data_IF_757477214409
#
_entry.id   IF_757477214409
#
_cell.length_a   1.000
_cell.length_b   1.000
_cell.length_c   1.000
_cell.angle_alpha   90.00
_cell.angle_beta   90.00
_cell.angle_gamma   90.00
#
_symmetry.space_group_name_H-M   'P 1'
#
loop_
_entity.id
_entity.type
_entity.pdbx_description
1 polymer ?
2 non-polymer ?
3 non-polymer ?
4 non-polymer ?
5 non-polymer ?
6 water ?
#
# COMPACT_ATOMS: atom_id res chain seq x y z
N UNK A 15 16.32 17.54 4.94
CA UNK A 15 15.29 18.63 4.97
C UNK A 15 15.00 19.08 6.41
N UNK A 16 14.68 20.37 6.59
CA UNK A 16 14.27 20.90 7.90
C UNK A 16 12.85 20.44 8.28
N UNK A 17 12.66 20.17 9.58
CA UNK A 17 11.37 19.74 10.15
C UNK A 17 10.61 18.69 9.33
N UNK A 18 11.22 17.51 9.10
CA UNK A 18 10.51 16.51 8.30
C UNK A 18 9.26 16.01 9.01
N UNK A 19 8.22 15.69 8.24
CA UNK A 19 6.97 15.14 8.78
C UNK A 19 6.76 13.67 8.53
N UNK A 20 7.70 12.99 7.87
CA UNK A 20 7.56 11.55 7.63
C UNK A 20 8.80 10.82 8.06
N UNK A 21 9.14 10.92 9.34
CA UNK A 21 10.40 10.31 9.79
C UNK A 21 10.23 9.19 10.80
N UNK A 22 9.18 9.21 11.61
CA UNK A 22 9.01 8.21 12.69
C UNK A 22 7.66 7.51 12.51
N UNK A 23 7.61 6.22 12.84
CA UNK A 23 6.41 5.47 12.87
C UNK A 23 6.04 5.15 14.33
N UNK A 24 4.82 5.45 14.69
CA UNK A 24 4.26 5.18 16.01
C UNK A 24 3.08 4.23 15.90
N UNK A 25 2.74 3.55 17.01
CA UNK A 25 1.54 2.78 17.05
C UNK A 25 0.31 3.69 16.82
N UNK A 26 -0.54 3.30 15.87
CA UNK A 26 -1.73 4.10 15.56
C UNK A 26 -2.70 4.22 16.71
N UNK A 27 -2.74 3.22 17.57
CA UNK A 27 -3.66 3.20 18.72
C UNK A 27 -3.24 4.00 19.93
N UNK A 28 -1.98 4.08 20.23
CA UNK A 28 -1.47 4.67 21.48
C UNK A 28 -0.27 5.59 21.35
N UNK A 29 0.40 5.62 20.20
CA UNK A 29 1.49 6.51 20.01
C UNK A 29 2.89 6.03 20.39
N UNK A 30 2.99 4.80 20.91
CA UNK A 30 4.29 4.21 21.21
C UNK A 30 5.23 4.32 20.02
N UNK A 31 6.46 4.74 20.25
CA UNK A 31 7.44 4.83 19.16
C UNK A 31 7.81 3.42 18.70
N UNK A 32 7.75 3.15 17.40
CA UNK A 32 7.97 1.79 16.87
C UNK A 32 9.16 1.73 15.90
N UNK A 33 9.20 2.58 14.90
CA UNK A 33 10.31 2.51 13.94
C UNK A 33 10.50 3.83 13.23
N UNK A 34 11.30 3.83 12.15
CA UNK A 34 11.72 5.03 11.47
C UNK A 34 11.76 4.74 9.99
N UNK A 35 11.43 5.74 9.19
CA UNK A 35 11.54 5.62 7.76
C UNK A 35 12.99 5.22 7.31
N UNK A 36 13.97 5.77 8.01
CA UNK A 36 15.38 5.44 7.75
C UNK A 36 15.68 3.95 7.81
N UNK A 37 14.85 3.19 8.54
CA UNK A 37 15.06 1.76 8.74
C UNK A 37 14.25 0.87 7.81
N UNK A 38 13.57 1.43 6.85
CA UNK A 38 12.91 0.62 5.80
C UNK A 38 13.91 -0.30 5.10
N UNK A 39 13.50 -1.54 4.88
CA UNK A 39 14.36 -2.61 4.39
C UNK A 39 13.74 -3.22 3.15
N UNK A 40 14.39 -3.09 1.97
CA UNK A 40 13.79 -3.66 0.76
C UNK A 40 14.05 -5.14 0.56
N UNK A 41 13.33 -5.99 1.29
CA UNK A 41 13.35 -7.45 1.18
C UNK A 41 12.87 -7.94 -0.16
N UNK A 42 13.64 -8.81 -0.82
CA UNK A 42 13.33 -9.20 -2.19
C UNK A 42 13.10 -8.05 -3.14
N UNK A 43 13.77 -6.91 -2.92
CA UNK A 43 13.68 -5.74 -3.81
C UNK A 43 12.55 -4.75 -3.55
N UNK A 44 11.76 -4.95 -2.50
CA UNK A 44 10.68 -4.01 -2.22
C UNK A 44 10.49 -3.95 -0.73
N UNK A 45 10.32 -2.78 -0.14
CA UNK A 45 10.02 -2.70 1.30
C UNK A 45 8.55 -3.06 1.59
N UNK A 46 7.70 -3.00 0.58
CA UNK A 46 6.28 -3.43 0.73
C UNK A 46 5.96 -4.79 0.15
N UNK A 47 5.26 -5.60 0.94
CA UNK A 47 4.87 -6.95 0.59
C UNK A 47 3.40 -7.14 0.93
N UNK A 48 2.65 -7.57 -0.07
CA UNK A 48 1.19 -7.70 0.07
C UNK A 48 0.90 -9.18 0.21
N UNK A 49 0.34 -9.57 1.33
CA UNK A 49 0.30 -10.96 1.77
C UNK A 49 -1.02 -11.29 2.44
N UNK A 50 -1.34 -12.58 2.55
CA UNK A 50 -2.47 -12.99 3.38
C UNK A 50 -2.14 -14.14 4.29
N UNK A 51 -2.78 -14.17 5.45
CA UNK A 51 -2.60 -15.24 6.43
C UNK A 51 -3.62 -16.38 6.27
N UNK A 52 -3.49 -17.46 7.06
CA UNK A 52 -4.45 -18.55 6.84
C UNK A 52 -5.91 -18.19 7.11
N UNK A 53 -6.13 -17.17 7.94
CA UNK A 53 -7.46 -16.64 8.20
C UNK A 53 -7.98 -15.74 7.08
N UNK A 54 -7.19 -15.54 6.03
CA UNK A 54 -7.60 -14.80 4.86
C UNK A 54 -7.40 -13.30 4.98
N UNK A 55 -6.81 -12.84 6.07
CA UNK A 55 -6.61 -11.41 6.29
C UNK A 55 -5.49 -10.99 5.37
N UNK A 56 -5.74 -9.89 4.62
CA UNK A 56 -4.73 -9.33 3.73
C UNK A 56 -4.01 -8.19 4.46
N UNK A 57 -2.69 -8.16 4.30
CA UNK A 57 -1.88 -7.12 4.93
C UNK A 57 -0.97 -6.53 3.88
N UNK A 58 -0.79 -5.21 4.00
CA UNK A 58 0.25 -4.49 3.31
C UNK A 58 1.37 -4.32 4.36
N UNK A 59 2.43 -5.09 4.18
CA UNK A 59 3.50 -5.20 5.17
C UNK A 59 4.69 -4.41 4.68
N UNK A 60 5.23 -3.55 5.57
CA UNK A 60 6.47 -2.82 5.30
C UNK A 60 7.54 -3.48 6.15
N UNK A 61 8.68 -3.72 5.52
CA UNK A 61 9.79 -4.39 6.21
C UNK A 61 10.75 -3.36 6.76
N UNK A 62 11.18 -3.56 7.99
CA UNK A 62 12.10 -2.64 8.69
C UNK A 62 13.26 -3.46 9.26
N UNK A 63 14.46 -2.88 9.17
CA UNK A 63 15.62 -3.54 9.74
C UNK A 63 15.59 -3.58 11.27
N UNK A 64 15.01 -2.55 11.86
CA UNK A 64 14.92 -2.38 13.29
C UNK A 64 13.57 -1.86 13.66
N UNK A 65 13.18 -2.15 14.89
CA UNK A 65 12.00 -1.57 15.50
C UNK A 65 12.21 -1.62 16.99
N UNK A 66 11.36 -0.86 17.69
CA UNK A 66 11.39 -0.77 19.14
C UNK A 66 9.98 -0.72 19.64
N UNK A 67 9.80 -0.83 20.95
CA UNK A 67 8.48 -0.60 21.55
C UNK A 67 7.54 -1.76 21.37
N UNK A 68 7.99 -2.89 20.85
CA UNK A 68 7.15 -4.07 20.61
C UNK A 68 7.34 -5.07 21.71
N UNK A 69 6.46 -6.07 21.74
CA UNK A 69 6.60 -7.24 22.60
C UNK A 69 6.37 -8.43 21.69
N UNK A 70 7.36 -9.34 21.66
CA UNK A 70 7.28 -10.51 20.79
C UNK A 70 6.70 -11.64 21.58
N UNK A 71 5.71 -12.33 21.02
CA UNK A 71 4.91 -13.31 21.74
C UNK A 71 5.13 -14.71 21.18
N UNK A 72 5.32 -15.66 22.07
CA UNK A 72 5.45 -17.07 21.67
C UNK A 72 6.77 -17.45 21.08
N UNK A 73 6.84 -18.69 20.62
CA UNK A 73 8.05 -19.26 20.06
C UNK A 73 8.04 -19.04 18.54
N UNK A 74 9.21 -18.88 17.92
CA UNK A 74 9.24 -18.71 16.46
C UNK A 74 8.67 -19.89 15.69
N UNK A 75 7.93 -19.62 14.63
CA UNK A 75 7.37 -20.65 13.78
C UNK A 75 7.72 -20.40 12.34
N UNK A 76 8.06 -21.43 11.60
CA UNK A 76 8.25 -21.31 10.16
C UNK A 76 6.99 -21.49 9.37
N UNK A 77 5.93 -21.98 10.02
CA UNK A 77 4.68 -22.31 9.35
C UNK A 77 4.10 -21.07 8.66
N UNK A 78 3.74 -21.23 7.39
CA UNK A 78 3.11 -20.19 6.57
C UNK A 78 3.96 -18.92 6.41
N UNK A 79 5.26 -18.97 6.62
CA UNK A 79 6.05 -17.77 6.55
C UNK A 79 6.04 -17.17 5.18
N UNK A 80 5.85 -15.86 5.12
CA UNK A 80 5.84 -15.10 3.88
C UNK A 80 7.23 -14.83 3.33
N UNK A 81 8.27 -15.12 4.11
CA UNK A 81 9.63 -14.80 3.73
C UNK A 81 10.45 -16.05 3.88
N UNK A 82 10.92 -16.57 2.74
CA UNK A 82 11.59 -17.86 2.73
C UNK A 82 12.82 -17.86 3.59
N UNK A 83 12.95 -18.89 4.43
CA UNK A 83 14.08 -19.00 5.35
C UNK A 83 13.90 -18.38 6.69
N UNK A 84 12.77 -17.69 6.91
CA UNK A 84 12.52 -17.01 8.19
C UNK A 84 11.39 -17.60 8.97
N UNK A 85 11.58 -17.62 10.27
CA UNK A 85 10.56 -18.03 11.22
C UNK A 85 10.03 -16.74 11.81
N UNK A 86 8.77 -16.75 12.20
CA UNK A 86 8.12 -15.52 12.70
C UNK A 86 7.57 -15.67 14.09
N UNK A 87 7.48 -14.51 14.75
CA UNK A 87 6.79 -14.39 16.02
C UNK A 87 5.90 -13.17 15.87
N UNK A 88 4.72 -13.25 16.48
CA UNK A 88 3.80 -12.10 16.51
C UNK A 88 4.44 -10.96 17.30
N UNK A 89 4.31 -9.74 16.76
CA UNK A 89 4.85 -8.54 17.39
C UNK A 89 3.68 -7.67 17.77
N UNK A 90 3.51 -7.47 19.08
CA UNK A 90 2.49 -6.56 19.57
C UNK A 90 3.11 -5.24 19.97
N UNK A 91 2.33 -4.19 19.93
CA UNK A 91 2.72 -2.94 20.61
C UNK A 91 2.96 -3.28 22.07
N UNK A 92 4.16 -2.94 22.57
CA UNK A 92 4.52 -3.19 23.96
C UNK A 92 3.74 -2.35 24.95
N UNK A 93 3.16 -1.25 24.47
CA UNK A 93 2.36 -0.39 25.32
C UNK A 93 0.89 -0.84 25.41
N UNK A 94 0.23 -0.96 24.26
CA UNK A 94 -1.22 -1.19 24.22
C UNK A 94 -1.68 -2.57 23.77
N UNK A 95 -0.75 -3.39 23.24
CA UNK A 95 -1.09 -4.73 22.83
C UNK A 95 -1.61 -4.86 21.41
N UNK A 96 -1.76 -3.76 20.68
CA UNK A 96 -2.16 -3.80 19.25
C UNK A 96 -1.23 -4.71 18.45
N UNK A 97 -1.81 -5.56 17.60
CA UNK A 97 -0.96 -6.42 16.78
C UNK A 97 -0.40 -5.63 15.61
N UNK A 98 0.88 -5.29 15.68
CA UNK A 98 1.51 -4.41 14.68
C UNK A 98 2.23 -5.13 13.55
N UNK A 99 2.58 -6.40 13.76
CA UNK A 99 3.16 -7.22 12.73
C UNK A 99 3.87 -8.43 13.27
N UNK A 100 5.06 -8.70 12.74
CA UNK A 100 5.80 -9.93 13.05
C UNK A 100 7.29 -9.61 13.09
N UNK A 101 8.00 -10.37 13.91
CA UNK A 101 9.45 -10.37 13.88
C UNK A 101 9.89 -11.67 13.22
N UNK A 102 10.84 -11.50 12.32
CA UNK A 102 11.41 -12.61 11.55
C UNK A 102 12.82 -12.89 12.00
N UNK A 103 13.15 -14.16 12.10
CA UNK A 103 14.51 -14.59 12.48
C UNK A 103 14.85 -15.90 11.82
N UNK A 104 16.12 -16.23 11.92
CA UNK A 104 16.56 -17.52 11.48
C UNK A 104 17.00 -17.60 10.02
N UNK A 105 16.97 -16.48 9.30
CA UNK A 105 17.34 -16.47 7.90
C UNK A 105 18.71 -15.93 7.64
N UNK A 106 18.91 -15.38 6.43
CA UNK A 106 20.26 -14.90 6.04
C UNK A 106 20.12 -13.58 5.30
N UNK A 107 20.94 -12.61 5.67
CA UNK A 107 21.09 -11.37 4.91
C UNK A 107 19.75 -10.66 4.71
N UNK A 108 19.10 -10.24 5.80
CA UNK A 108 19.59 -10.26 7.15
C UNK A 108 19.17 -11.50 7.90
N UNK A 109 19.79 -11.74 9.03
CA UNK A 109 19.29 -12.81 9.91
C UNK A 109 17.90 -12.54 10.46
N UNK A 110 17.62 -11.29 10.79
CA UNK A 110 16.36 -10.88 11.40
C UNK A 110 15.85 -9.58 10.80
N UNK A 111 14.54 -9.38 10.85
CA UNK A 111 13.97 -8.08 10.48
C UNK A 111 12.51 -8.08 11.00
N UNK A 112 11.83 -6.94 10.83
CA UNK A 112 10.42 -6.85 11.22
C UNK A 112 9.56 -6.57 10.01
N UNK A 113 8.40 -7.26 9.95
CA UNK A 113 7.37 -6.93 8.98
C UNK A 113 6.19 -6.33 9.70
N UNK A 114 5.97 -5.03 9.48
CA UNK A 114 4.94 -4.31 10.22
C UNK A 114 3.81 -3.92 9.30
N UNK A 115 2.61 -3.89 9.85
CA UNK A 115 1.39 -3.63 9.06
C UNK A 115 1.23 -2.12 8.90
N UNK A 116 1.36 -1.63 7.69
CA UNK A 116 1.49 -0.19 7.44
C UNK A 116 0.32 0.61 8.02
N UNK A 117 -0.91 0.12 7.83
CA UNK A 117 -2.08 0.86 8.27
C UNK A 117 -2.29 0.82 9.79
N UNK A 118 -1.49 0.06 10.52
CA UNK A 118 -1.55 0.04 11.98
C UNK A 118 -0.51 0.93 12.63
N UNK A 119 0.25 1.65 11.82
CA UNK A 119 1.25 2.62 12.27
C UNK A 119 0.80 4.01 11.81
N UNK A 120 1.20 5.01 12.56
CA UNK A 120 1.04 6.40 12.17
C UNK A 120 2.41 7.00 11.94
N UNK A 121 2.59 7.64 10.79
CA UNK A 121 3.84 8.25 10.40
C UNK A 121 3.85 9.76 10.64
N UNK A 122 4.95 10.28 11.14
CA UNK A 122 4.98 11.67 11.57
C UNK A 122 6.37 12.16 11.91
N UNK A 123 6.44 13.40 12.38
CA UNK A 123 7.73 14.03 12.64
C UNK A 123 8.45 13.43 13.86
N UNK A 124 9.78 13.53 13.83
CA UNK A 124 10.63 13.12 14.96
C UNK A 124 10.57 14.19 16.04
N UNK B 20 -20.11 9.44 -10.11
CA UNK B 20 -20.72 8.19 -9.58
C UNK B 20 -20.63 8.21 -8.06
N UNK B 21 -19.42 8.25 -7.53
CA UNK B 21 -19.24 8.28 -6.08
C UNK B 21 -18.64 9.61 -5.58
N UNK B 22 -19.33 10.26 -4.62
CA UNK B 22 -18.82 11.51 -4.09
C UNK B 22 -18.62 11.47 -2.58
N UNK B 23 -17.75 12.34 -2.09
CA UNK B 23 -17.53 12.53 -0.67
C UNK B 23 -18.07 13.88 -0.26
N UNK B 24 -18.95 13.85 0.72
CA UNK B 24 -19.57 15.05 1.29
C UNK B 24 -19.04 15.31 2.67
N UNK B 25 -19.10 16.57 3.09
CA UNK B 25 -18.79 16.91 4.48
C UNK B 25 -19.77 16.15 5.37
N UNK B 26 -19.24 15.43 6.37
CA UNK B 26 -20.09 14.62 7.24
C UNK B 26 -21.05 15.48 8.10
N UNK B 27 -20.63 16.70 8.39
CA UNK B 27 -21.40 17.61 9.21
C UNK B 27 -22.52 18.35 8.52
N UNK B 28 -22.36 18.75 7.27
CA UNK B 28 -23.43 19.51 6.57
C UNK B 28 -23.84 19.00 5.19
N UNK B 29 -23.10 18.06 4.63
CA UNK B 29 -23.49 17.51 3.34
C UNK B 29 -22.95 18.17 2.11
N UNK B 30 -22.16 19.22 2.27
CA UNK B 30 -21.60 19.93 1.08
C UNK B 30 -20.75 18.92 0.31
N UNK B 31 -20.86 18.84 -1.02
CA UNK B 31 -19.92 18.09 -1.81
C UNK B 31 -18.49 18.64 -1.66
N UNK B 32 -17.55 17.73 -1.38
CA UNK B 32 -16.15 18.10 -1.18
C UNK B 32 -15.23 17.48 -2.22
N UNK B 33 -15.31 16.16 -2.42
CA UNK B 33 -14.49 15.56 -3.46
C UNK B 33 -15.14 14.32 -4.02
N UNK B 34 -14.40 13.56 -4.83
CA UNK B 34 -15.00 12.48 -5.64
C UNK B 34 -14.04 11.32 -5.64
N UNK B 35 -14.57 10.12 -5.67
CA UNK B 35 -13.73 8.95 -5.79
C UNK B 35 -12.83 8.98 -7.03
N UNK B 36 -13.33 9.54 -8.13
CA UNK B 36 -12.55 9.67 -9.37
C UNK B 36 -11.24 10.44 -9.13
N UNK B 37 -11.20 11.27 -8.09
CA UNK B 37 -10.05 12.13 -7.79
C UNK B 37 -9.12 11.57 -6.75
N UNK B 38 -9.35 10.34 -6.26
CA UNK B 38 -8.38 9.71 -5.37
C UNK B 38 -7.01 9.66 -6.00
N UNK B 39 -6.00 9.94 -5.18
CA UNK B 39 -4.64 10.17 -5.67
C UNK B 39 -3.69 9.30 -4.88
N UNK B 40 -3.03 8.34 -5.51
CA UNK B 40 -2.15 7.46 -4.71
C UNK B 40 -0.75 8.02 -4.49
N UNK B 41 -0.62 8.97 -3.59
CA UNK B 41 0.65 9.57 -3.19
C UNK B 41 1.56 8.59 -2.50
N UNK B 42 2.83 8.52 -2.94
CA UNK B 42 3.74 7.48 -2.49
C UNK B 42 3.18 6.07 -2.57
N UNK B 43 2.33 5.79 -3.56
CA UNK B 43 1.78 4.46 -3.79
C UNK B 43 0.52 4.08 -3.05
N UNK B 44 -0.06 4.99 -2.28
CA UNK B 44 -1.30 4.66 -1.57
C UNK B 44 -2.13 5.90 -1.43
N UNK B 45 -3.44 5.85 -1.64
CA UNK B 45 -4.26 7.05 -1.35
C UNK B 45 -4.50 7.25 0.15
N UNK B 46 -4.30 6.22 0.97
CA UNK B 46 -4.42 6.37 2.46
C UNK B 46 -3.10 6.50 3.18
N UNK B 47 -3.01 7.47 4.07
CA UNK B 47 -1.83 7.70 4.85
C UNK B 47 -2.28 7.93 6.29
N UNK B 48 -1.81 7.11 7.21
CA UNK B 48 -2.05 7.31 8.64
C UNK B 48 -0.85 8.08 9.19
N UNK B 49 -1.11 9.23 9.77
CA UNK B 49 -0.09 10.23 10.08
C UNK B 49 -0.37 10.83 11.48
N UNK B 50 0.63 11.50 12.04
CA UNK B 50 0.43 12.27 13.26
C UNK B 50 1.14 13.62 13.16
N UNK B 51 0.57 14.63 13.81
CA UNK B 51 1.14 15.98 13.80
C UNK B 51 2.03 16.23 15.02
N UNK B 52 2.69 17.40 15.09
CA UNK B 52 3.58 17.61 16.25
C UNK B 52 2.87 17.60 17.61
N UNK B 53 1.58 17.90 17.61
CA UNK B 53 0.78 17.83 18.83
C UNK B 53 0.36 16.41 19.19
N UNK B 54 0.73 15.44 18.37
CA UNK B 54 0.44 14.03 18.60
C UNK B 54 -0.94 13.60 18.18
N UNK B 55 -1.67 14.45 17.46
CA UNK B 55 -2.98 14.03 16.94
C UNK B 55 -2.75 13.10 15.75
N UNK B 56 -3.45 11.98 15.76
CA UNK B 56 -3.37 10.97 14.68
C UNK B 56 -4.55 11.14 13.73
N UNK B 57 -4.26 11.08 12.45
CA UNK B 57 -5.29 11.21 11.40
C UNK B 57 -5.13 10.12 10.37
N UNK B 58 -6.25 9.65 9.83
CA UNK B 58 -6.23 8.77 8.68
C UNK B 58 -6.65 9.61 7.48
N UNK B 59 -5.68 9.92 6.65
CA UNK B 59 -5.83 10.86 5.53
C UNK B 59 -5.95 10.14 4.21
N UNK B 60 -6.91 10.54 3.38
CA UNK B 60 -7.03 10.11 1.97
C UNK B 60 -6.64 11.26 1.07
N UNK B 61 -5.82 10.99 0.07
CA UNK B 61 -5.31 12.02 -0.82
C UNK B 61 -6.22 12.08 -2.05
N UNK B 62 -6.59 13.33 -2.43
CA UNK B 62 -7.40 13.59 -3.58
C UNK B 62 -6.74 14.67 -4.42
N UNK B 63 -6.84 14.58 -5.74
CA UNK B 63 -6.20 15.58 -6.60
C UNK B 63 -6.81 16.96 -6.50
N UNK B 64 -8.12 16.98 -6.38
CA UNK B 64 -8.94 18.19 -6.37
C UNK B 64 -9.96 18.05 -5.26
N UNK B 65 -10.50 19.20 -4.88
CA UNK B 65 -11.63 19.27 -3.98
C UNK B 65 -12.36 20.56 -4.21
N UNK B 66 -13.54 20.66 -3.64
CA UNK B 66 -14.36 21.84 -3.75
C UNK B 66 -15.06 22.08 -2.44
N UNK B 67 -15.56 23.31 -2.30
CA UNK B 67 -16.36 23.64 -1.15
C UNK B 67 -15.63 23.83 0.15
N UNK B 68 -14.29 23.89 0.11
CA UNK B 68 -13.47 24.12 1.30
C UNK B 68 -13.07 25.59 1.39
N UNK B 69 -12.51 25.94 2.52
CA UNK B 69 -11.88 27.24 2.72
C UNK B 69 -10.52 26.97 3.33
N UNK B 70 -9.47 27.43 2.69
CA UNK B 70 -8.12 27.22 3.13
C UNK B 70 -7.72 28.41 3.98
N UNK B 71 -7.15 28.13 5.16
CA UNK B 71 -6.89 29.19 6.13
C UNK B 71 -5.41 29.37 6.36
N UNK B 72 -5.01 30.64 6.38
CA UNK B 72 -3.63 31.00 6.68
C UNK B 72 -2.68 30.81 5.52
N UNK B 73 -1.40 31.00 5.83
CA UNK B 73 -0.34 30.94 4.87
C UNK B 73 0.19 29.48 4.80
N UNK B 74 0.68 29.05 3.62
CA UNK B 74 1.28 27.72 3.56
C UNK B 74 2.49 27.55 4.47
N UNK B 75 2.61 26.38 5.05
CA UNK B 75 3.72 26.05 5.93
C UNK B 75 4.41 24.80 5.43
N UNK B 76 5.74 24.83 5.47
CA UNK B 76 6.53 23.66 5.19
C UNK B 76 6.76 22.78 6.38
N UNK B 77 6.51 23.33 7.56
CA UNK B 77 6.87 22.66 8.83
C UNK B 77 6.18 21.33 8.98
N UNK B 78 6.94 20.25 9.15
CA UNK B 78 6.39 18.91 9.45
C UNK B 78 5.43 18.38 8.42
N UNK B 79 5.62 18.79 7.18
CA UNK B 79 4.75 18.31 6.12
C UNK B 79 4.82 16.80 6.00
N UNK B 80 3.66 16.16 5.88
CA UNK B 80 3.62 14.71 5.70
C UNK B 80 4.00 14.27 4.28
N UNK B 81 4.14 15.22 3.35
CA UNK B 81 4.43 14.92 1.97
C UNK B 81 5.60 15.76 1.55
N UNK B 82 6.75 15.10 1.38
CA UNK B 82 8.00 15.79 1.11
C UNK B 82 7.90 16.64 -0.15
N UNK B 83 8.36 17.87 -0.06
CA UNK B 83 8.34 18.80 -1.18
C UNK B 83 7.13 19.69 -1.21
N UNK B 84 6.16 19.48 -0.31
CA UNK B 84 4.93 20.24 -0.28
C UNK B 84 4.79 21.05 0.98
N UNK B 85 4.15 22.19 0.86
CA UNK B 85 3.71 23.03 1.97
C UNK B 85 2.22 22.75 2.15
N UNK B 86 1.73 22.94 3.37
CA UNK B 86 0.32 22.69 3.65
C UNK B 86 -0.41 23.91 4.21
N UNK B 87 -1.72 23.89 4.00
CA UNK B 87 -2.63 24.84 4.61
C UNK B 87 -3.82 24.07 5.13
N UNK B 88 -4.33 24.46 6.28
CA UNK B 88 -5.53 23.86 6.85
C UNK B 88 -6.76 24.10 5.95
N UNK B 89 -7.56 23.05 5.75
CA UNK B 89 -8.77 23.12 4.92
C UNK B 89 -9.99 22.90 5.79
N UNK B 90 -10.85 23.90 5.87
CA UNK B 90 -12.15 23.78 6.52
C UNK B 90 -13.28 23.62 5.50
N UNK B 91 -14.37 22.97 5.87
CA UNK B 91 -15.57 23.05 5.07
C UNK B 91 -16.00 24.53 4.96
N UNK B 92 -16.17 25.02 3.74
CA UNK B 92 -16.55 26.39 3.48
C UNK B 92 -17.97 26.75 3.94
N UNK B 93 -18.80 25.73 4.06
CA UNK B 93 -20.20 25.89 4.41
C UNK B 93 -20.39 25.86 5.93
N UNK B 94 -19.85 24.87 6.61
CA UNK B 94 -20.04 24.72 8.05
C UNK B 94 -18.84 24.88 8.97
N UNK B 95 -17.64 24.95 8.42
CA UNK B 95 -16.43 25.16 9.22
C UNK B 95 -15.71 23.92 9.76
N UNK B 96 -16.25 22.73 9.51
CA UNK B 96 -15.56 21.49 9.99
C UNK B 96 -14.12 21.39 9.43
N UNK B 97 -13.16 20.99 10.25
CA UNK B 97 -11.79 20.80 9.77
C UNK B 97 -11.72 19.48 9.00
N UNK B 98 -11.66 19.56 7.67
CA UNK B 98 -11.73 18.39 6.81
C UNK B 98 -10.36 17.86 6.38
N UNK B 99 -9.31 18.68 6.41
CA UNK B 99 -7.95 18.22 6.15
C UNK B 99 -7.01 19.37 5.80
N UNK B 100 -6.23 19.17 4.73
CA UNK B 100 -5.19 20.11 4.34
C UNK B 100 -5.05 20.16 2.84
N UNK B 101 -4.60 21.31 2.35
CA UNK B 101 -4.21 21.45 0.96
C UNK B 101 -2.72 21.55 0.87
N UNK B 102 -2.15 20.87 -0.10
CA UNK B 102 -0.74 20.81 -0.35
C UNK B 102 -0.38 21.49 -1.64
N UNK B 103 0.72 22.24 -1.60
CA UNK B 103 1.18 22.97 -2.78
C UNK B 103 2.69 23.09 -2.77
N UNK B 104 3.21 23.48 -3.91
CA UNK B 104 4.65 23.78 -4.00
C UNK B 104 5.49 22.64 -4.47
N UNK B 105 4.88 21.52 -4.81
CA UNK B 105 5.60 20.35 -5.31
C UNK B 105 5.54 20.24 -6.82
N UNK B 106 5.75 19.03 -7.29
CA UNK B 106 5.72 18.72 -8.72
C UNK B 106 5.03 17.38 -8.90
N UNK B 107 4.17 17.31 -9.90
CA UNK B 107 3.57 16.06 -10.33
C UNK B 107 2.90 15.31 -9.17
N UNK B 108 1.86 15.87 -8.56
CA UNK B 108 1.21 17.10 -8.98
C UNK B 108 1.74 18.29 -8.24
N UNK B 109 1.47 19.48 -8.74
CA UNK B 109 1.87 20.67 -8.01
C UNK B 109 1.08 20.84 -6.70
N UNK B 110 -0.20 20.48 -6.76
CA UNK B 110 -1.10 20.61 -5.62
C UNK B 110 -2.00 19.38 -5.47
N UNK B 111 -2.46 19.13 -4.25
CA UNK B 111 -3.43 18.08 -3.99
C UNK B 111 -3.97 18.30 -2.57
N UNK B 112 -4.97 17.53 -2.17
CA UNK B 112 -5.55 17.59 -0.85
C UNK B 112 -5.32 16.30 -0.07
N UNK B 113 -5.14 16.43 1.23
CA UNK B 113 -5.22 15.30 2.14
C UNK B 113 -6.41 15.53 3.04
N UNK B 114 -7.44 14.69 2.88
CA UNK B 114 -8.69 14.89 3.62
C UNK B 114 -8.85 13.80 4.68
N UNK B 115 -9.43 14.15 5.79
CA UNK B 115 -9.64 13.23 6.91
C UNK B 115 -10.82 12.33 6.64
N UNK B 116 -10.53 11.06 6.37
CA UNK B 116 -11.55 10.14 5.83
C UNK B 116 -12.79 10.08 6.71
N UNK B 117 -12.64 10.02 8.03
CA UNK B 117 -13.80 9.83 8.90
C UNK B 117 -14.62 11.09 9.10
N UNK B 118 -14.17 12.22 8.54
CA UNK B 118 -14.95 13.45 8.53
C UNK B 118 -15.71 13.69 7.23
N UNK B 119 -15.66 12.70 6.34
CA UNK B 119 -16.38 12.74 5.07
C UNK B 119 -17.39 11.60 5.04
N UNK B 120 -18.42 11.77 4.25
CA UNK B 120 -19.41 10.72 4.06
C UNK B 120 -19.44 10.43 2.58
N UNK B 121 -19.28 9.16 2.20
CA UNK B 121 -19.34 8.73 0.80
C UNK B 121 -20.74 8.29 0.38
N UNK B 122 -21.14 8.70 -0.82
CA UNK B 122 -22.47 8.37 -1.31
C UNK B 122 -22.63 8.65 -2.79
N UNK B 123 -23.79 8.32 -3.33
CA UNK B 123 -24.07 8.65 -4.73
C UNK B 123 -24.26 10.15 -4.97
N UNK B 124 -23.99 10.57 -6.20
CA UNK B 124 -24.00 11.97 -6.57
C UNK B 124 -25.40 12.58 -6.58
N UNK C 19 4.43 -20.35 2.94
CA UNK C 19 3.17 -19.57 3.04
C UNK C 19 2.85 -18.74 1.81
N UNK C 20 3.37 -19.15 0.66
CA UNK C 20 3.12 -18.46 -0.61
C UNK C 20 2.66 -19.48 -1.62
N UNK C 21 1.50 -20.10 -1.37
CA UNK C 21 0.97 -21.10 -2.28
C UNK C 21 -0.28 -20.69 -3.05
N UNK C 22 -1.04 -19.71 -2.56
CA UNK C 22 -2.26 -19.24 -3.27
C UNK C 22 -2.14 -17.75 -3.46
N UNK C 23 -2.56 -17.28 -4.63
CA UNK C 23 -2.38 -15.86 -5.00
C UNK C 23 -3.74 -15.30 -5.24
N UNK C 24 -4.06 -14.20 -4.53
CA UNK C 24 -5.42 -13.60 -4.51
C UNK C 24 -5.35 -12.09 -4.83
N UNK C 25 -6.42 -11.50 -5.33
CA UNK C 25 -6.47 -10.08 -5.57
C UNK C 25 -6.29 -9.29 -4.27
N UNK C 26 -5.36 -8.36 -4.24
CA UNK C 26 -5.06 -7.52 -3.09
C UNK C 26 -6.23 -6.67 -2.64
N UNK C 27 -7.06 -6.23 -3.59
CA UNK C 27 -8.18 -5.33 -3.28
C UNK C 27 -9.40 -5.99 -2.71
N UNK C 28 -9.73 -7.20 -3.18
CA UNK C 28 -10.97 -7.86 -2.78
C UNK C 28 -10.82 -9.30 -2.36
N UNK C 29 -9.68 -9.93 -2.54
CA UNK C 29 -9.49 -11.31 -2.08
C UNK C 29 -9.79 -12.40 -3.08
N UNK C 30 -10.31 -12.05 -4.27
CA UNK C 30 -10.62 -13.06 -5.29
C UNK C 30 -9.46 -14.00 -5.54
N UNK C 31 -9.72 -15.30 -5.54
CA UNK C 31 -8.65 -16.28 -5.79
C UNK C 31 -8.28 -16.21 -7.25
N UNK C 32 -6.99 -16.14 -7.56
CA UNK C 32 -6.56 -16.00 -8.97
C UNK C 32 -5.72 -17.19 -9.44
N UNK C 33 -4.70 -17.56 -8.66
CA UNK C 33 -3.88 -18.69 -9.10
C UNK C 33 -3.13 -19.32 -7.94
N UNK C 34 -2.27 -20.29 -8.30
CA UNK C 34 -1.65 -21.16 -7.31
C UNK C 34 -0.19 -21.39 -7.71
N UNK C 35 0.64 -21.58 -6.70
CA UNK C 35 2.04 -21.88 -6.90
C UNK C 35 2.23 -23.13 -7.75
N UNK C 36 1.34 -24.12 -7.68
CA UNK C 36 1.41 -25.32 -8.57
C UNK C 36 1.51 -24.92 -10.07
N UNK C 37 0.94 -23.77 -10.41
CA UNK C 37 0.86 -23.30 -11.79
C UNK C 37 1.92 -22.25 -12.14
N UNK C 38 2.78 -21.92 -11.19
CA UNK C 38 3.71 -20.79 -11.37
C UNK C 38 4.73 -21.34 -12.32
N UNK C 39 5.24 -20.48 -13.21
CA UNK C 39 6.29 -20.86 -14.14
C UNK C 39 7.63 -20.17 -13.83
N UNK C 40 8.61 -20.93 -13.33
CA UNK C 40 9.91 -20.31 -13.07
C UNK C 40 10.78 -20.20 -14.35
N UNK C 41 11.70 -19.23 -14.37
CA UNK C 41 12.72 -19.19 -15.43
C UNK C 41 14.01 -19.31 -14.64
N UNK C 42 14.68 -20.45 -14.83
CA UNK C 42 15.91 -20.78 -14.08
C UNK C 42 15.63 -20.68 -12.58
N UNK C 43 16.32 -19.77 -11.91
CA UNK C 43 16.20 -19.59 -10.44
C UNK C 43 15.19 -18.57 -9.98
N UNK C 44 14.49 -17.93 -10.93
CA UNK C 44 13.59 -16.81 -10.64
C UNK C 44 12.12 -17.18 -10.85
N UNK C 45 11.32 -16.92 -9.83
CA UNK C 45 9.88 -17.11 -9.94
C UNK C 45 9.22 -15.82 -10.41
N UNK C 46 9.87 -14.67 -10.20
CA UNK C 46 9.32 -13.35 -10.57
C UNK C 46 10.30 -12.68 -11.54
N UNK C 47 9.74 -11.84 -12.41
CA UNK C 47 10.52 -11.08 -13.38
C UNK C 47 10.17 -9.61 -13.27
N UNK C 48 11.24 -8.82 -13.18
CA UNK C 48 11.23 -7.39 -13.02
C UNK C 48 11.21 -6.77 -14.43
N UNK C 49 10.19 -5.95 -14.65
CA UNK C 49 9.95 -5.35 -15.95
C UNK C 49 9.52 -3.89 -15.77
N UNK C 50 9.53 -3.13 -16.86
CA UNK C 50 9.00 -1.78 -16.84
C UNK C 50 8.03 -1.58 -18.00
N UNK C 51 6.95 -0.84 -17.77
CA UNK C 51 6.08 -0.42 -18.88
C UNK C 51 6.74 0.70 -19.69
N UNK C 52 6.12 1.17 -20.78
CA UNK C 52 6.82 2.18 -21.57
C UNK C 52 7.13 3.49 -20.81
N UNK C 53 6.33 3.77 -19.78
CA UNK C 53 6.58 4.94 -18.92
C UNK C 53 7.69 4.70 -17.90
N UNK C 54 8.26 3.50 -17.87
CA UNK C 54 9.35 3.16 -16.96
C UNK C 54 8.90 2.78 -15.56
N UNK C 55 7.60 2.62 -15.35
CA UNK C 55 7.10 2.17 -14.05
C UNK C 55 7.44 0.67 -13.93
N UNK C 56 7.93 0.27 -12.77
CA UNK C 56 8.42 -1.07 -12.53
C UNK C 56 7.33 -2.00 -11.98
N UNK C 57 7.31 -3.24 -12.48
CA UNK C 57 6.47 -4.28 -11.91
C UNK C 57 7.30 -5.52 -11.66
N UNK C 58 6.94 -6.24 -10.60
CA UNK C 58 7.41 -7.58 -10.35
C UNK C 58 6.30 -8.53 -10.78
N UNK C 59 6.54 -9.21 -11.90
CA UNK C 59 5.55 -10.05 -12.57
C UNK C 59 5.80 -11.52 -12.27
N UNK C 60 4.73 -12.24 -11.90
CA UNK C 60 4.76 -13.70 -11.81
C UNK C 60 4.04 -14.33 -12.98
N UNK C 61 4.63 -15.30 -13.64
CA UNK C 61 3.99 -16.01 -14.73
C UNK C 61 3.34 -17.29 -14.24
N UNK C 62 2.10 -17.52 -14.68
CA UNK C 62 1.31 -18.72 -14.28
C UNK C 62 0.73 -19.39 -15.52
N UNK C 63 0.71 -20.70 -15.56
CA UNK C 63 0.15 -21.42 -16.70
C UNK C 63 -1.37 -21.30 -16.78
N UNK C 64 -2.00 -21.25 -15.62
CA UNK C 64 -3.44 -21.20 -15.49
C UNK C 64 -3.84 -20.17 -14.47
N UNK C 65 -5.04 -19.65 -14.63
CA UNK C 65 -5.60 -18.74 -13.61
C UNK C 65 -7.10 -18.86 -13.61
N UNK C 66 -7.69 -18.28 -12.58
CA UNK C 66 -9.15 -18.20 -12.51
C UNK C 66 -9.54 -16.84 -12.00
N UNK C 67 -10.83 -16.54 -12.13
CA UNK C 67 -11.36 -15.37 -11.48
C UNK C 67 -11.02 -14.04 -12.15
N UNK C 68 -10.46 -14.08 -13.37
CA UNK C 68 -10.14 -12.87 -14.11
C UNK C 68 -11.21 -12.62 -15.15
N UNK C 69 -11.13 -11.44 -15.75
CA UNK C 69 -11.87 -11.13 -16.96
C UNK C 69 -10.87 -10.55 -17.94
N UNK C 70 -10.75 -11.15 -19.12
CA UNK C 70 -9.79 -10.68 -20.11
C UNK C 70 -10.51 -9.73 -21.05
N UNK C 71 -9.94 -8.55 -21.28
CA UNK C 71 -10.66 -7.51 -22.00
C UNK C 71 -9.94 -7.15 -23.29
N UNK C 72 -10.71 -6.96 -24.36
CA UNK C 72 -10.18 -6.33 -25.57
C UNK C 72 -9.34 -7.23 -26.45
N UNK C 73 -8.73 -6.62 -27.46
CA UNK C 73 -8.05 -7.35 -28.51
C UNK C 73 -6.58 -7.50 -28.16
N UNK C 74 -5.95 -8.62 -28.60
CA UNK C 74 -4.52 -8.81 -28.26
C UNK C 74 -3.62 -7.75 -28.89
N UNK C 75 -2.59 -7.35 -28.16
CA UNK C 75 -1.61 -6.38 -28.64
C UNK C 75 -0.22 -6.97 -28.50
N UNK C 76 0.61 -6.74 -29.51
CA UNK C 76 2.01 -7.08 -29.44
C UNK C 76 2.87 -5.97 -28.85
N UNK C 77 2.29 -4.79 -28.75
CA UNK C 77 3.05 -3.57 -28.43
C UNK C 77 3.67 -3.70 -27.03
N UNK C 78 4.96 -3.43 -26.94
CA UNK C 78 5.71 -3.43 -25.68
C UNK C 78 5.69 -4.75 -24.92
N UNK C 79 5.40 -5.87 -25.59
CA UNK C 79 5.29 -7.13 -24.86
C UNK C 79 6.62 -7.48 -24.23
N UNK C 80 6.58 -7.89 -22.95
CA UNK C 80 7.78 -8.30 -22.24
C UNK C 80 8.23 -9.71 -22.62
N UNK C 81 7.44 -10.43 -23.41
CA UNK C 81 7.73 -11.82 -23.75
C UNK C 81 7.68 -11.92 -25.27
N UNK C 82 8.85 -12.12 -25.85
CA UNK C 82 9.00 -12.01 -27.31
C UNK C 82 8.14 -13.07 -28.00
N UNK C 83 7.40 -12.64 -29.01
CA UNK C 83 6.51 -13.53 -29.75
C UNK C 83 5.11 -13.69 -29.19
N UNK C 84 4.83 -13.02 -28.08
CA UNK C 84 3.50 -13.09 -27.45
C UNK C 84 2.79 -11.76 -27.51
N UNK C 85 1.48 -11.86 -27.74
CA UNK C 85 0.58 -10.73 -27.67
C UNK C 85 -0.09 -10.81 -26.30
N UNK C 86 -0.49 -9.65 -25.78
CA UNK C 86 -1.15 -9.61 -24.48
C UNK C 86 -2.52 -8.98 -24.53
N UNK C 87 -3.34 -9.36 -23.56
CA UNK C 87 -4.65 -8.78 -23.31
C UNK C 87 -4.71 -8.47 -21.83
N UNK C 88 -5.33 -7.36 -21.49
CA UNK C 88 -5.42 -6.91 -20.09
C UNK C 88 -6.31 -7.92 -19.32
N UNK C 89 -5.85 -8.26 -18.11
CA UNK C 89 -6.57 -9.17 -17.22
C UNK C 89 -7.00 -8.39 -16.00
N UNK C 90 -8.32 -8.29 -15.83
CA UNK C 90 -8.88 -7.66 -14.64
C UNK C 90 -9.37 -8.70 -13.66
N UNK C 91 -9.36 -8.34 -12.39
CA UNK C 91 -10.09 -9.13 -11.40
C UNK C 91 -11.56 -9.19 -11.84
N UNK C 92 -12.10 -10.41 -11.96
CA UNK C 92 -13.51 -10.55 -12.27
C UNK C 92 -14.48 -10.09 -11.18
N UNK C 93 -13.98 -10.01 -9.95
CA UNK C 93 -14.79 -9.60 -8.82
C UNK C 93 -14.86 -8.08 -8.63
N UNK C 94 -13.70 -7.43 -8.60
CA UNK C 94 -13.67 -5.97 -8.33
C UNK C 94 -13.20 -5.10 -9.47
N UNK C 95 -12.65 -5.69 -10.55
CA UNK C 95 -12.18 -4.90 -11.69
C UNK C 95 -10.74 -4.39 -11.61
N UNK C 96 -10.03 -4.69 -10.54
CA UNK C 96 -8.61 -4.29 -10.40
C UNK C 96 -7.77 -4.86 -11.55
N UNK C 97 -6.88 -4.05 -12.11
CA UNK C 97 -6.02 -4.54 -13.16
C UNK C 97 -4.89 -5.36 -12.56
N UNK C 98 -4.97 -6.69 -12.71
CA UNK C 98 -4.02 -7.59 -12.05
C UNK C 98 -2.85 -8.04 -12.94
N UNK C 99 -3.02 -7.94 -14.25
CA UNK C 99 -1.97 -8.27 -15.15
C UNK C 99 -2.43 -8.47 -16.56
N UNK C 100 -1.89 -9.50 -17.22
CA UNK C 100 -2.13 -9.73 -18.65
C UNK C 100 -2.24 -11.21 -18.93
N UNK C 101 -2.96 -11.55 -19.99
CA UNK C 101 -2.95 -12.88 -20.55
C UNK C 101 -2.17 -12.80 -21.83
N UNK C 102 -1.30 -13.78 -22.03
CA UNK C 102 -0.37 -13.84 -23.15
C UNK C 102 -0.74 -15.00 -24.05
N UNK C 103 -0.66 -14.76 -25.37
CA UNK C 103 -0.97 -15.79 -26.35
C UNK C 103 -0.16 -15.56 -27.63
N UNK C 107 5.03 -22.45 -27.25
CA UNK C 107 5.87 -23.30 -26.43
C UNK C 107 6.33 -22.58 -25.16
N UNK C 108 5.42 -22.23 -24.25
CA UNK C 108 4.02 -22.62 -24.30
C UNK C 108 3.15 -21.55 -24.95
N UNK C 109 1.98 -21.94 -25.40
CA UNK C 109 1.25 -21.06 -26.30
C UNK C 109 0.66 -19.86 -25.56
N UNK C 110 0.18 -20.12 -24.35
CA UNK C 110 -0.51 -19.10 -23.56
C UNK C 110 -0.12 -19.20 -22.09
N UNK C 111 -0.19 -18.08 -21.40
CA UNK C 111 0.07 -18.04 -19.97
C UNK C 111 -0.41 -16.70 -19.45
N UNK C 112 -0.38 -16.53 -18.13
CA UNK C 112 -0.77 -15.27 -17.50
C UNK C 112 0.43 -14.63 -16.80
N UNK C 113 0.58 -13.32 -16.94
CA UNK C 113 1.62 -12.56 -16.25
C UNK C 113 0.94 -11.60 -15.29
N UNK C 114 1.10 -11.84 -14.00
CA UNK C 114 0.33 -11.08 -12.99
C UNK C 114 1.24 -10.21 -12.13
N UNK C 115 0.76 -9.04 -11.73
CA UNK C 115 1.59 -8.06 -11.03
C UNK C 115 1.67 -8.42 -9.55
N UNK C 116 2.88 -8.76 -9.10
CA UNK C 116 3.12 -9.10 -7.69
C UNK C 116 2.50 -8.16 -6.67
N UNK C 117 2.66 -6.85 -6.84
CA UNK C 117 2.20 -5.92 -5.78
C UNK C 117 0.68 -5.73 -5.78
N UNK C 118 -0.01 -6.27 -6.80
CA UNK C 118 -1.47 -6.23 -6.84
C UNK C 118 -2.10 -7.52 -6.36
N UNK C 119 -1.29 -8.47 -5.90
CA UNK C 119 -1.74 -9.74 -5.38
C UNK C 119 -1.40 -9.82 -3.90
N UNK C 120 -2.14 -10.65 -3.18
CA UNK C 120 -1.75 -11.12 -1.87
C UNK C 120 -1.43 -12.60 -2.00
N UNK C 121 -0.22 -12.96 -1.55
CA UNK C 121 0.21 -14.36 -1.50
C UNK C 121 0.02 -14.90 -0.10
N UNK C 122 -0.46 -16.13 -0.01
CA UNK C 122 -0.66 -16.74 1.30
C UNK C 122 -0.83 -18.24 1.23
N UNK C 123 -1.06 -18.87 2.38
CA UNK C 123 -1.15 -20.32 2.43
C UNK C 123 -2.43 -20.88 1.81
N UNK C 124 -2.36 -22.15 1.43
CA UNK C 124 -3.57 -22.92 1.05
C UNK C 124 -4.51 -23.12 2.24
#
# INVERSE_FOLDING_TARGET
>A
AMPLDAGGQNSTQMVLAPGASIFRCRQCGQTISRRDWLLPMGGDHEHVVFNPAGMIFRVWCFSLAQGLRLIGAPSGEFSWFKGYDWTIALCGQCGSHLGWHYEGGSQPQTFFGLIKDRLAEGPAD
>B
AMPLDAGGQNSTQMVLAPGASIFRCRQCGQTISRRDWLLPMGGDHEHVVFNPAGMIFRVWCFSLAQGLRLIGAPSGEFSWFKGYDWTIALCGQCGSHLGWHYEGGSQPQTFFGLIKDRLAEGPAD
>C
AMPLDAGGQNSTQMVLAPGASIFRCRQCGQTISRRDWLLPMGGDHEHVVFNPAGMIFRVWCFSLAQGLRLIGAPSGEFSWFKGYDWTIALCGQCGSHLGWHYEGGSQPQTFFGLIKDRLAEGPAD
#
